data_IF_944579515016
#
_entry.id   IF_944579515016
#
_cell.length_a   1.000
_cell.length_b   1.000
_cell.length_c   1.000
_cell.angle_alpha   90.00
_cell.angle_beta   90.00
_cell.angle_gamma   90.00
#
_symmetry.space_group_name_H-M   'P 1'
#
loop_
_entity.id
_entity.type
_entity.pdbx_description
1 polymer ?
#
# COMPACT_ATOMS: atom_id res chain seq x y z
N UNK A 1 -49.69 -43.21 -22.78
CA UNK A 1 -49.20 -41.66 -22.96
C UNK A 1 -48.87 -40.38 -21.73
N UNK A 2 -49.90 -41.38 -20.18
CA UNK A 2 -49.02 -40.96 -18.86
C UNK A 2 -47.92 -41.22 -18.67
N UNK A 3 -47.23 -42.14 -19.14
CA UNK A 3 -45.63 -42.79 -18.33
C UNK A 3 -45.00 -42.37 -19.00
N UNK A 4 -45.18 -41.80 -20.47
CA UNK A 4 -43.73 -40.71 -21.86
C UNK A 4 -43.84 -39.14 -21.18
N UNK A 5 -45.03 -38.78 -20.52
CA UNK A 5 -45.19 -37.26 -20.22
C UNK A 5 -44.47 -37.37 -19.16
N UNK A 6 -44.69 -38.28 -17.78
CA UNK A 6 -43.96 -38.74 -16.48
C UNK A 6 -43.07 -38.53 -17.03
N UNK A 7 -41.92 -39.47 -17.96
CA UNK A 7 -40.86 -39.61 -17.79
C UNK A 7 -39.79 -38.61 -18.66
N UNK A 8 -40.54 -37.37 -20.15
CA UNK A 8 -40.04 -35.97 -20.05
C UNK A 8 -40.23 -34.97 -19.05
N UNK A 9 -41.40 -34.81 -18.06
CA UNK A 9 -41.64 -34.59 -17.01
C UNK A 9 -39.82 -34.72 -15.91
N UNK A 10 -39.52 -35.48 -15.67
CA UNK A 10 -38.46 -36.01 -14.63
C UNK A 10 -37.67 -35.21 -15.38
N UNK A 11 -37.06 -35.83 -16.78
CA UNK A 11 -35.94 -35.66 -17.40
C UNK A 11 -35.74 -34.17 -17.38
N UNK A 12 -36.56 -33.17 -18.23
CA UNK A 12 -36.69 -31.83 -17.81
C UNK A 12 -36.84 -31.05 -16.67
N UNK A 13 -36.70 -31.54 -15.45
CA UNK A 13 -36.81 -31.02 -14.01
C UNK A 13 -35.37 -31.55 -13.49
N UNK A 14 -34.50 -32.66 -13.72
CA UNK A 14 -33.13 -33.55 -13.71
C UNK A 14 -31.84 -31.92 -14.35
N UNK A 15 -32.22 -32.19 -15.52
CA UNK A 15 -31.81 -30.94 -16.26
C UNK A 15 -31.50 -29.63 -16.25
N UNK A 16 -32.89 -29.62 -15.40
CA UNK A 16 -32.74 -28.26 -14.91
C UNK A 16 -32.24 -27.66 -13.74
N UNK A 17 -32.30 -28.52 -13.09
CA UNK A 17 -31.87 -28.63 -11.53
C UNK A 17 -30.30 -28.71 -11.43
N UNK A 18 -29.56 -29.58 -12.30
CA UNK A 18 -28.24 -29.40 -13.12
C UNK A 18 -27.50 -28.38 -13.65
N UNK A 19 -28.40 -27.97 -14.58
CA UNK A 19 -28.05 -26.09 -14.89
C UNK A 19 -27.48 -25.71 -13.74
N UNK A 20 -28.90 -25.31 -12.99
CA UNK A 20 -28.89 -24.34 -11.88
C UNK A 20 -27.68 -24.27 -10.67
N UNK A 21 -27.40 -26.00 -10.87
CA UNK A 21 -25.84 -26.02 -9.92
C UNK A 21 -24.92 -25.75 -10.81
N UNK A 22 -24.63 -25.88 -11.46
CA UNK A 22 -23.40 -25.69 -12.17
C UNK A 22 -23.65 -24.06 -12.42
N UNK A 23 -24.49 -23.09 -12.38
CA UNK A 23 -24.42 -21.70 -12.71
C UNK A 23 -23.92 -21.39 -11.22
N UNK A 24 -24.60 -21.99 -9.91
CA UNK A 24 -24.29 -21.55 -8.63
C UNK A 24 -23.11 -21.55 -8.65
N UNK A 25 -22.51 -22.61 -8.88
CA UNK A 25 -20.80 -23.06 -8.56
C UNK A 25 -19.99 -22.01 -9.43
N UNK A 26 -20.16 -22.02 -10.86
CA UNK A 26 -19.59 -20.85 -11.15
C UNK A 26 -19.64 -19.54 -10.70
N UNK A 27 -20.61 -18.90 -10.32
CA UNK A 27 -20.91 -17.84 -9.37
C UNK A 27 -19.98 -17.81 -8.58
N UNK A 28 -20.06 -19.03 -7.68
CA UNK A 28 -19.15 -18.96 -6.27
C UNK A 28 -17.78 -18.87 -6.53
N UNK A 29 -17.43 -19.57 -7.56
CA UNK A 29 -16.12 -19.62 -7.83
C UNK A 29 -15.48 -18.26 -8.47
N UNK A 30 -16.48 -17.63 -9.29
CA UNK A 30 -15.99 -16.26 -9.66
C UNK A 30 -15.68 -15.60 -8.62
N UNK A 31 -16.99 -15.20 -7.70
CA UNK A 31 -16.73 -14.22 -6.43
C UNK A 31 -15.92 -14.83 -5.00
N UNK A 32 -15.53 -16.02 -5.20
CA UNK A 32 -14.00 -16.32 -4.75
C UNK A 32 -12.90 -15.53 -5.47
N UNK A 33 -12.83 -15.78 -6.39
CA UNK A 33 -11.79 -15.03 -7.32
C UNK A 33 -11.24 -13.60 -7.48
N UNK A 34 -12.45 -12.91 -7.48
CA UNK A 34 -12.98 -11.26 -7.00
C UNK A 34 -12.38 -11.18 -5.72
N UNK A 35 -12.95 -11.88 -4.59
CA UNK A 35 -12.97 -11.59 -3.20
C UNK A 35 -11.11 -11.73 -3.16
N UNK A 36 -10.48 -12.39 -3.35
CA UNK A 36 -9.03 -12.90 -3.44
C UNK A 36 -8.40 -12.03 -4.21
N UNK A 37 -8.70 -11.75 -5.31
CA UNK A 37 -8.14 -10.36 -6.17
C UNK A 37 -8.29 -8.70 -5.49
N UNK A 38 -9.58 -8.96 -4.58
CA UNK A 38 -9.74 -7.37 -3.89
C UNK A 38 -9.17 -7.33 -2.43
N UNK A 39 -8.44 -8.46 -1.96
CA UNK A 39 -7.87 -8.72 -0.98
C UNK A 39 -6.43 -8.34 -0.97
N UNK A 40 -5.64 -9.05 -2.13
CA UNK A 40 -4.75 -8.58 -2.43
C UNK A 40 -4.22 -7.35 -3.41
N UNK A 41 -4.92 -6.59 -3.79
CA UNK A 41 -4.98 -5.35 -3.99
C UNK A 41 -5.12 -4.14 -3.18
N UNK A 42 -5.67 -4.47 -2.17
CA UNK A 42 -6.02 -3.58 -0.70
C UNK A 42 -4.76 -3.69 0.18
N UNK A 43 -4.28 -4.95 0.43
CA UNK A 43 -3.22 -5.63 1.06
C UNK A 43 -1.71 -4.78 0.21
N UNK A 44 -1.53 -5.13 -0.61
CA UNK A 44 -0.56 -4.35 -1.82
C UNK A 44 -0.51 -3.27 -1.73
N UNK A 45 -1.89 -2.31 -1.88
CA UNK A 45 -1.98 -0.67 -1.80
C UNK A 45 -1.45 -0.12 -0.76
N UNK A 46 -1.87 -0.74 0.35
CA UNK A 46 -1.21 -0.01 2.07
C UNK A 46 -0.33 -0.35 2.41
N UNK A 47 0.63 -1.29 1.61
CA UNK A 47 2.09 -0.86 2.01
C UNK A 47 2.60 0.26 1.24
N UNK A 48 2.02 1.26 0.16
CA UNK A 48 2.05 1.82 -0.35
C UNK A 48 2.77 3.44 0.15
N UNK A 49 1.87 3.56 1.44
CA UNK A 49 2.57 4.14 2.71
C UNK A 49 4.32 4.19 3.17
N UNK A 50 4.33 4.80 4.08
CA UNK A 50 5.99 5.05 4.64
C UNK A 50 5.89 4.02 6.14
N UNK A 51 4.52 3.61 6.29
CA UNK A 51 4.48 2.36 7.36
C UNK A 51 4.26 0.97 6.83
N UNK A 52 4.26 0.90 5.18
CA UNK A 52 4.46 -0.27 4.48
C UNK A 52 5.84 -0.74 4.17
N UNK A 53 6.10 -2.16 5.19
CA UNK A 53 7.30 -3.04 5.51
C UNK A 53 7.69 -3.87 4.37
N UNK A 54 7.05 -4.18 3.52
CA UNK A 54 7.24 -5.24 2.60
C UNK A 54 7.30 -4.56 1.07
N UNK A 55 8.01 -5.38 0.08
CA UNK A 55 7.30 -4.69 -1.12
C UNK A 55 6.04 -5.52 -1.31
N UNK A 56 5.23 -4.73 -2.12
CA UNK A 56 4.19 -4.83 -2.69
C UNK A 56 3.77 -5.98 -3.38
N UNK A 57 4.23 -6.40 -4.04
CA UNK A 57 4.33 -7.64 -4.78
C UNK A 57 4.23 -8.77 -3.92
N UNK A 58 5.16 -8.62 -2.78
CA UNK A 58 5.02 -9.68 -2.22
C UNK A 58 3.81 -10.15 -0.96
N UNK A 59 3.06 -8.92 -0.41
CA UNK A 59 2.07 -8.60 0.28
C UNK A 59 1.02 -9.27 -0.40
N UNK A 60 0.70 -8.63 -1.82
CA UNK A 60 -0.30 -9.32 -3.14
C UNK A 60 -0.32 -10.79 -3.38
N UNK A 61 1.10 -11.46 -2.76
CA UNK A 61 1.16 -12.81 -2.90
C UNK A 61 0.91 -13.47 -2.01
N UNK A 62 0.94 -13.33 -0.79
CA UNK A 62 0.64 -13.46 0.77
C UNK A 62 -1.06 -13.31 0.51
N UNK A 63 -1.27 -12.45 0.23
CA UNK A 63 -3.07 -12.56 0.26
C UNK A 63 -3.71 -13.03 -0.60
N UNK A 64 -3.13 -13.11 -1.63
CA UNK A 64 -3.84 -14.05 -2.86
C UNK A 64 -4.03 -15.71 -2.11
N UNK A 65 -2.57 -16.60 -1.65
CA UNK A 65 -2.11 -17.43 -1.20
C UNK A 65 -3.39 -17.76 -0.09
N UNK A 66 -3.75 -16.52 0.86
CA UNK A 66 -3.89 -16.62 1.97
C UNK A 66 -5.71 -17.39 1.94
N UNK A 67 -6.41 -16.51 0.29
CA UNK A 67 -7.33 -16.84 0.10
C UNK A 67 -7.59 -17.81 -1.19
N UNK A 68 -6.55 -18.76 -1.23
CA UNK A 68 -6.23 -19.96 -1.71
C UNK A 68 -6.52 -19.63 -3.37
N UNK A 69 -5.54 -18.42 -3.63
CA UNK A 69 -5.77 -18.31 -5.23
C UNK A 69 -4.07 -18.18 -5.67
N UNK A 70 -3.56 -18.10 -6.61
CA UNK A 70 -2.31 -18.12 -6.90
C UNK A 70 -2.26 -16.72 -7.77
N UNK A 71 -1.40 -15.48 -7.25
CA UNK A 71 -1.16 -14.15 -8.10
C UNK A 71 -0.35 -14.53 -9.56
N UNK A 72 -1.25 -13.96 -10.31
CA UNK A 72 -0.93 -14.29 -11.85
C UNK A 72 -0.03 -12.72 -12.25
N UNK A 73 -0.45 -11.46 -12.10
CA UNK A 73 0.05 -10.52 -12.07
C UNK A 73 -0.02 -9.46 -10.73
N UNK A 74 0.91 -8.62 -11.14
CA UNK A 74 0.87 -6.97 -9.93
C UNK A 74 1.36 -6.45 -11.07
N UNK A 75 1.37 -5.47 -10.87
CA UNK A 75 1.29 -3.79 -11.13
C UNK A 75 1.35 -3.28 -10.13
N UNK A 76 2.53 -3.58 -9.48
CA UNK A 76 2.82 -2.77 -8.20
C UNK A 76 4.20 -2.14 -8.02
N UNK A 77 4.25 -0.68 -8.06
CA UNK A 77 5.26 -0.21 -8.35
C UNK A 77 5.51 0.79 -7.16
N UNK A 78 6.55 0.07 -6.53
CA UNK A 78 7.41 1.11 -4.81
C UNK A 78 6.34 2.34 -4.84
N UNK A 79 5.97 2.45 -4.02
CA UNK A 79 5.47 4.05 -3.94
C UNK A 79 4.40 4.87 -4.51
N UNK A 80 3.50 3.63 -5.51
CA UNK A 80 2.49 3.98 -6.32
C UNK A 80 1.15 3.98 -5.29
N UNK A 81 0.43 5.17 -5.87
CA UNK A 81 -0.95 5.32 -5.13
C UNK A 81 -1.92 4.01 -5.62
N UNK A 82 -1.37 3.38 -6.71
CA UNK A 82 -2.60 2.69 -7.06
C UNK A 82 -1.81 1.07 -7.72
N UNK A 83 -2.52 -0.05 -7.27
CA UNK A 83 -2.20 -1.20 -7.42
C UNK A 83 -3.22 -1.75 -8.41
N UNK A 84 -2.53 -2.61 -9.38
CA UNK A 84 -3.52 -3.47 -9.78
C UNK A 84 -3.02 -5.09 -9.73
N UNK A 85 -3.40 -6.06 -9.95
CA UNK A 85 -3.60 -7.91 -9.27
C UNK A 85 -4.34 -8.17 -10.31
N UNK A 86 -3.68 -9.50 -10.62
CA UNK A 86 -4.74 -10.18 -11.00
C UNK A 86 -4.36 -11.64 -10.66
N UNK A 87 -5.41 -12.69 -10.42
CA UNK A 87 -5.57 -13.75 -9.59
C UNK A 87 -6.47 -14.88 -10.05
N UNK A 88 -5.88 -15.75 -9.90
CA UNK A 88 -6.80 -17.24 -10.57
C UNK A 88 -7.03 -18.26 -9.26
N UNK A 89 -8.33 -18.50 -9.68
CA UNK A 89 -8.89 -20.12 -8.64
C UNK A 89 -9.07 -20.81 -9.20
N UNK A 90 -8.77 -22.09 -9.35
CA UNK A 90 -9.36 -23.19 -9.85
C UNK A 90 -9.42 -22.62 -11.27
N UNK A 91 -9.06 -22.35 -11.89
CA UNK A 91 -8.66 -21.64 -13.22
C UNK A 91 -9.22 -20.38 -13.72
N UNK A 92 -10.32 -19.87 -12.97
CA UNK A 92 -10.73 -18.55 -12.98
C UNK A 92 -10.36 -17.96 -11.98
N UNK A 93 -9.66 -16.49 -13.61
CA UNK A 93 -9.13 -15.59 -13.34
C UNK A 93 -10.19 -14.07 -12.78
N UNK A 94 -9.83 -13.32 -12.19
CA UNK A 94 -10.22 -12.12 -11.39
C UNK A 94 -9.34 -11.07 -11.42
N UNK A 95 -9.25 -9.74 -11.44
CA UNK A 95 -8.65 -8.65 -11.33
C UNK A 95 -9.48 -7.60 -10.37
N UNK A 96 -8.00 -6.96 -9.68
CA UNK A 96 -8.64 -5.91 -8.71
C UNK A 96 -7.40 -4.81 -9.17
N UNK A 97 -8.40 -3.62 -8.59
CA UNK A 97 -7.47 -2.27 -8.85
C UNK A 97 -7.99 -1.59 -7.42
N UNK A 98 -6.58 -1.54 -6.68
CA UNK A 98 -6.73 -0.83 -5.33
C UNK A 98 -6.25 1.04 -5.86
N UNK A 99 -6.40 1.71 -4.82
CA UNK A 99 -6.40 3.15 -5.05
C UNK A 99 -6.20 3.82 -3.62
N UNK A 100 -5.11 4.52 -3.38
CA UNK A 100 -5.05 5.65 -2.21
C UNK A 100 -5.89 6.89 -3.06
N UNK A 101 -6.59 7.03 -2.19
CA UNK A 101 -7.55 8.30 -2.63
C UNK A 101 -6.65 9.36 -1.89
N UNK A 102 -5.90 10.12 -2.24
CA UNK A 102 -5.31 11.34 -1.45
C UNK A 102 -6.36 12.38 -1.56
N UNK A 103 -6.83 12.86 -1.94
CA UNK A 103 -8.01 13.91 -1.95
C UNK A 103 -8.76 13.38 -0.71
N UNK A 104 -9.56 11.87 -0.62
CA UNK A 104 -9.80 11.81 0.69
C UNK A 104 -9.31 11.99 2.33
N UNK A 105 -8.00 11.76 1.76
CA UNK A 105 -6.94 11.83 2.96
C UNK A 105 -6.47 13.24 2.89
N UNK A 106 -6.33 14.09 2.25
CA UNK A 106 -5.65 15.10 1.83
C UNK A 106 -6.04 16.08 3.20
N UNK A 107 -7.00 16.71 3.81
CA UNK A 107 -7.58 17.61 4.30
C UNK A 107 -7.39 17.73 5.63
N UNK A 108 -6.96 16.77 6.47
CA UNK A 108 -6.79 16.78 7.77
C UNK A 108 -5.34 16.60 8.27
N UNK A 109 -4.70 15.90 7.34
CA UNK A 109 -3.28 15.70 7.39
C UNK A 109 -2.01 16.49 6.59
N UNK A 110 -2.46 17.42 5.90
CA UNK A 110 -1.29 18.21 4.87
C UNK A 110 -0.85 19.06 6.18
N UNK A 111 -1.13 19.61 6.85
CA UNK A 111 -0.36 20.34 7.79
C UNK A 111 -0.02 19.72 9.17
N UNK A 112 0.13 18.39 9.41
CA UNK A 112 0.23 18.06 10.50
C UNK A 112 1.78 17.38 10.43
N UNK A 113 2.73 17.68 11.15
CA UNK A 113 3.97 17.40 11.27
C UNK A 113 4.97 18.46 10.68
N UNK A 114 4.95 19.11 10.42
CA UNK A 114 5.66 20.29 9.68
C UNK A 114 6.68 21.22 11.09
N UNK A 115 5.85 21.41 11.88
CA UNK A 115 6.46 21.59 13.65
C UNK A 115 7.83 20.72 13.98
N UNK A 116 8.19 21.96 14.36
CA UNK A 116 9.72 20.87 14.58
C UNK A 116 10.40 20.86 13.54
N UNK A 117 10.13 20.97 12.43
CA UNK A 117 11.05 20.28 10.95
C UNK A 117 12.53 21.45 11.17
N UNK A 118 13.18 21.23 10.58
CA UNK A 118 14.76 22.90 10.42
C UNK A 118 13.79 23.65 9.29
N UNK A 119 14.10 24.73 9.25
CA UNK A 119 13.40 25.91 8.45
C UNK A 119 13.60 25.91 7.14
N UNK A 120 14.79 25.17 6.30
CA UNK A 120 14.35 25.23 4.98
C UNK A 120 13.64 23.60 4.50
N UNK A 121 13.95 22.47 5.09
CA UNK A 121 13.12 21.44 5.19
C UNK A 121 11.64 21.71 5.13
N UNK A 122 11.07 22.90 6.59
CA UNK A 122 9.85 23.55 6.49
C UNK A 122 9.49 23.82 5.27
N UNK A 123 10.04 24.80 4.80
CA UNK A 123 9.44 25.28 3.77
C UNK A 123 9.41 24.76 2.45
N UNK A 124 10.26 23.67 2.20
CA UNK A 124 10.31 22.82 0.76
C UNK A 124 9.21 22.19 0.99
N UNK A 125 9.07 21.74 2.12
CA UNK A 125 7.87 20.32 2.02
C UNK A 125 6.39 21.52 1.96
N UNK A 126 6.36 22.84 2.27
CA UNK A 126 4.82 23.43 2.22
C UNK A 126 4.50 23.43 1.03
N UNK A 127 5.74 23.91 -0.20
CA UNK A 127 5.58 24.29 -1.37
C UNK A 127 5.31 23.11 -1.70
N UNK A 128 6.10 22.07 -1.73
CA UNK A 128 5.57 20.60 -2.60
C UNK A 128 4.16 20.40 -2.09
N UNK A 129 3.80 20.54 -1.33
CA UNK A 129 2.66 19.93 -0.34
C UNK A 129 1.56 21.22 -1.40
N UNK A 130 1.82 22.31 -1.46
CA UNK A 130 0.87 23.65 -2.09
C UNK A 130 1.30 23.19 -3.61
N UNK A 131 2.12 22.61 -4.17
CA UNK A 131 2.22 22.73 -5.91
C UNK A 131 1.75 20.71 -6.45
N UNK A 132 1.69 19.93 -5.17
CA UNK A 132 0.58 18.86 -5.18
C UNK A 132 -0.56 18.74 -5.22
N UNK A 133 -0.97 19.91 -4.55
CA UNK A 133 -2.58 20.49 -5.02
C UNK A 133 -3.25 19.32 -4.21
N UNK A 134 -2.55 18.47 -2.64
CA UNK A 134 -2.86 17.81 -1.92
C UNK A 134 -2.24 16.27 -2.70
N UNK A 135 -2.26 16.16 -3.48
CA UNK A 135 -1.92 14.43 -4.22
C UNK A 135 -0.54 13.88 -3.09
N UNK A 136 0.10 15.04 -2.09
CA UNK A 136 1.13 14.52 -1.34
C UNK A 136 1.19 15.46 -0.27
N UNK A 137 1.22 14.53 1.22
CA UNK A 137 1.36 14.92 2.40
C UNK A 137 2.51 14.05 3.93
N UNK A 138 2.29 14.86 4.51
CA UNK A 138 3.42 14.40 5.59
C UNK A 138 2.78 13.61 6.27
N UNK A 139 3.33 12.54 6.91
CA UNK A 139 2.62 11.47 7.45
C UNK A 139 3.85 11.23 8.87
N UNK A 140 5.45 11.95 8.46
CA UNK A 140 5.99 12.26 10.34
C UNK A 140 6.84 13.46 9.68
N UNK A 141 7.00 13.91 10.54
CA UNK A 141 7.94 15.18 10.72
C UNK A 141 9.27 14.70 11.45
N UNK A 142 8.97 15.73 12.40
CA UNK A 142 9.62 15.60 14.06
C UNK A 142 9.51 15.22 14.66
N UNK A 143 9.98 14.09 15.40
CA UNK A 143 10.22 13.10 16.38
C UNK A 143 10.66 12.91 17.72
N UNK A 144 10.12 13.78 18.91
CA UNK A 144 10.64 13.32 19.97
C UNK A 144 11.78 11.91 20.43
N UNK A 145 12.77 12.27 20.98
CA UNK A 145 13.59 11.12 21.24
C UNK A 145 12.80 9.80 22.19
N UNK A 146 11.71 10.48 23.02
CA UNK A 146 10.81 9.73 23.53
C UNK A 146 10.04 8.20 22.33
N UNK A 147 9.68 9.28 21.43
CA UNK A 147 8.76 9.10 20.42
C UNK A 147 9.95 7.67 19.84
N UNK A 148 10.91 8.11 19.10
CA UNK A 148 11.84 7.45 18.20
C UNK A 148 12.18 6.21 19.43
N UNK A 149 12.35 6.20 20.89
CA UNK A 149 12.76 5.48 21.41
C UNK A 149 10.95 4.22 21.79
N UNK A 150 10.20 4.21 21.78
CA UNK A 150 9.03 3.75 21.58
C UNK A 150 9.08 2.79 20.17
N UNK A 151 9.59 3.70 19.00
CA UNK A 151 9.22 3.18 17.81
C UNK A 151 10.31 1.86 17.50
N UNK A 152 11.54 2.33 18.12
CA UNK A 152 12.43 1.63 17.67
C UNK A 152 12.71 0.23 18.80
N UNK A 153 11.55 0.53 20.18
CA UNK A 153 11.26 -0.78 20.85
C UNK A 153 10.29 -2.08 20.13
N UNK A 154 9.46 -1.14 19.72
CA UNK A 154 8.46 -1.64 18.57
C UNK A 154 9.12 -2.44 17.56
N UNK A 155 9.98 -1.92 17.06
CA UNK A 155 10.72 -2.52 15.70
C UNK A 155 11.69 -3.86 16.24
N UNK A 156 12.28 -3.71 17.35
CA UNK A 156 13.27 -4.93 18.17
C UNK A 156 12.17 -5.87 18.39
N UNK A 157 10.96 -5.56 19.06
CA UNK A 157 10.47 -6.11 19.32
C UNK A 157 9.66 -7.64 18.22
N UNK A 158 9.58 -6.57 17.13
CA UNK A 158 8.86 -7.31 15.75
C UNK A 158 9.78 -8.02 15.19
N UNK A 159 11.07 -7.45 15.33
CA UNK A 159 12.29 -8.16 14.64
C UNK A 159 12.93 -9.14 15.27
N UNK A 160 12.97 -9.25 16.46
CA UNK A 160 13.64 -10.02 17.49
C UNK A 160 15.20 -9.94 17.21
N UNK A 161 15.31 -8.56 16.53
CA UNK A 161 17.15 -8.33 16.55
C UNK A 161 17.41 -7.22 16.14
N UNK A 162 17.99 -6.56 17.07
CA UNK A 162 18.84 -4.72 17.29
C UNK A 162 18.82 -4.53 15.24
N UNK A 163 19.88 -5.23 15.30
CA UNK A 163 20.59 -5.37 13.95
C UNK A 163 19.69 -5.11 12.95
N UNK A 164 18.43 -5.81 12.61
CA UNK A 164 17.93 -5.89 11.58
C UNK A 164 16.96 -4.97 11.90
N UNK A 165 16.13 -4.35 13.10
CA UNK A 165 15.49 -3.40 13.40
C UNK A 165 16.26 -2.20 12.83
N UNK A 166 17.97 -1.65 12.85
CA UNK A 166 18.14 -0.82 12.92
C UNK A 166 18.50 -0.51 10.89
N UNK A 167 17.81 -1.68 10.59
CA UNK A 167 17.32 -1.35 8.80
C UNK A 167 16.26 -0.81 8.59
N UNK A 168 15.12 -0.49 9.61
CA UNK A 168 14.05 0.11 9.61
C UNK A 168 14.10 1.34 10.21
N UNK A 169 13.83 1.16 11.45
CA UNK A 169 14.22 2.33 12.56
C UNK A 169 15.05 2.34 13.17
N UNK A 170 15.84 3.93 12.80
CA UNK A 170 17.07 3.97 13.65
C UNK A 170 16.98 4.03 15.39
N UNK A 171 17.81 3.58 16.00
CA UNK A 171 17.92 3.62 17.31
C UNK A 171 18.32 5.57 18.18
N UNK A 172 17.19 5.63 19.07
CA UNK A 172 17.59 6.64 19.53
C UNK A 172 18.16 7.73 19.52
N UNK A 173 18.37 8.98 18.73
CA UNK A 173 19.41 9.70 18.74
C UNK A 173 20.39 9.90 17.28
N UNK A 174 19.78 8.72 16.85
CA UNK A 174 20.68 8.40 15.25
C UNK A 174 19.35 8.91 14.16
N UNK A 175 18.11 9.14 14.76
CA UNK A 175 17.21 9.32 13.60
C UNK A 175 16.85 11.10 13.13
N UNK A 176 17.34 10.97 11.84
CA UNK A 176 17.33 12.05 11.11
C UNK A 176 15.94 12.95 11.81
N UNK A 177 15.32 12.74 11.72
CA UNK A 177 13.26 12.89 12.05
C UNK A 177 13.49 13.67 13.58
N UNK A 178 14.40 13.11 14.02
CA UNK A 178 14.62 13.54 15.61
C UNK A 178 15.65 15.05 15.46
N UNK A 179 16.11 15.32 14.29
CA UNK A 179 16.97 16.12 14.32
C UNK A 179 16.09 17.53 13.61
N UNK A 180 15.31 17.16 13.38
CA UNK A 180 14.19 17.97 12.57
C UNK A 180 14.40 18.07 10.78
N UNK A 181 15.18 16.79 10.45
CA UNK A 181 15.96 17.33 8.87
C UNK A 181 15.50 15.87 8.06
N UNK A 182 13.94 15.14 8.30
CA UNK A 182 13.95 14.43 7.78
C UNK A 182 12.08 14.81 7.77
N UNK A 183 11.55 13.76 6.98
CA UNK A 183 9.99 13.92 6.98
C UNK A 183 9.73 12.32 5.86
N UNK A 184 8.24 12.30 6.29
CA UNK A 184 8.15 10.95 5.43
C UNK A 184 6.48 11.52 5.07
N UNK A 185 6.55 11.10 3.46
CA UNK A 185 5.77 11.91 2.38
C UNK A 185 4.94 10.57 2.36
N UNK A 186 3.45 10.91 2.46
CA UNK A 186 2.81 9.75 1.67
C UNK A 186 2.42 10.48 0.70
N UNK A 187 1.26 9.59 -0.35
CA UNK A 187 0.49 9.82 -1.28
C UNK A 187 1.05 9.81 -2.83
N UNK A 188 1.32 10.56 -3.33
CA UNK A 188 2.05 10.06 -4.72
C UNK A 188 3.05 10.79 -5.12
N UNK A 189 4.01 9.48 -4.30
CA UNK A 189 5.38 9.69 -4.00
C UNK A 189 6.25 9.76 -5.68
N UNK A 190 5.95 9.20 -6.74
CA UNK A 190 6.41 9.99 -7.91
C UNK A 190 5.92 11.18 -8.53
N UNK A 191 5.19 11.91 -8.10
CA UNK A 191 4.80 13.20 -8.54
C UNK A 191 5.96 14.34 -7.13
N UNK A 192 5.89 13.46 -5.86
CA UNK A 192 6.90 14.05 -5.03
C UNK A 192 8.10 14.10 -5.31
N UNK A 193 8.33 13.30 -5.71
CA UNK A 193 10.01 12.81 -6.89
C UNK A 193 10.37 13.76 -7.73
N UNK A 194 9.12 14.06 -8.64
CA UNK A 194 9.18 14.98 -10.06
C UNK A 194 8.95 16.23 -9.57
N UNK A 195 8.55 16.57 -8.74
CA UNK A 195 7.89 18.29 -8.15
C UNK A 195 9.28 18.74 -7.69
N UNK A 196 9.79 17.62 -6.28
CA UNK A 196 11.57 17.55 -5.92
C UNK A 196 12.26 18.63 -6.63
N UNK A 197 12.52 17.65 -7.80
CA UNK A 197 13.71 18.07 -9.44
C UNK A 197 13.22 19.17 -9.80
N UNK A 198 11.74 19.30 -10.14
CA UNK A 198 11.43 20.34 -10.92
C UNK A 198 12.03 21.69 -10.68
N UNK A 199 11.12 21.68 -9.61
CA UNK A 199 11.20 23.06 -8.51
C UNK A 199 12.65 23.03 -7.74
N UNK A 200 13.32 22.05 -8.16
CA UNK A 200 14.67 21.77 -7.34
C UNK A 200 14.82 22.75 -5.80
N UNK A 201 13.77 21.90 -5.04
CA UNK A 201 13.49 21.86 -3.51
C UNK A 201 14.96 21.06 -3.19
N UNK A 202 15.44 21.39 -1.59
CA UNK A 202 16.61 21.10 -1.36
C UNK A 202 16.48 19.83 -0.45
N UNK A 203 15.59 18.95 -1.28
CA UNK A 203 15.19 17.47 -0.17
C UNK A 203 15.78 16.52 -1.25
N UNK A 204 15.89 15.46 -0.57
CA UNK A 204 16.10 14.06 -1.50
C UNK A 204 16.56 12.79 -0.83
N UNK A 205 16.43 11.74 -1.55
CA UNK A 205 15.97 9.95 -1.03
C UNK A 205 17.66 9.67 -0.59
N UNK A 206 17.64 9.64 0.52
CA UNK A 206 18.98 8.63 1.11
C UNK A 206 18.66 7.23 0.68
N UNK A 207 17.53 6.74 1.24
CA UNK A 207 17.18 5.15 1.30
C UNK A 207 16.18 4.90 0.26
N UNK A 208 17.30 3.95 -0.04
CA UNK A 208 16.65 3.10 -1.61
C UNK A 208 15.13 2.19 -1.27
N UNK A 209 15.66 1.91 -0.05
CA UNK A 209 14.16 0.82 0.33
C UNK A 209 13.02 1.98 0.99
N UNK A 210 13.51 3.13 0.97
CA UNK A 210 12.45 3.77 1.88
C UNK A 210 11.66 4.96 0.84
N UNK A 211 10.93 4.89 0.03
CA UNK A 211 10.32 5.59 -1.00
C UNK A 211 10.06 7.30 -0.65
N UNK A 212 9.76 6.93 0.31
CA UNK A 212 8.95 8.03 1.56
C UNK A 212 9.57 9.16 1.90
N UNK A 213 11.21 8.36 2.25
CA UNK A 213 11.86 8.74 3.11
C UNK A 213 12.72 10.08 2.03
N UNK A 214 12.40 11.58 2.85
CA UNK A 214 13.02 12.75 2.66
C UNK A 214 13.73 13.35 3.26
N UNK A 215 15.17 13.77 3.04
CA UNK A 215 16.03 14.38 3.98
C UNK A 215 16.18 16.00 3.49
N UNK A 216 16.75 17.22 3.81
CA UNK A 216 16.70 18.60 4.01
C UNK A 216 18.74 17.90 2.98
N UNK A 217 18.57 18.22 1.73
CA UNK A 217 20.04 17.90 1.21
C UNK A 217 21.01 18.49 2.00
N UNK A 218 22.31 17.48 1.93
CA UNK A 218 23.88 18.11 2.96
C UNK A 218 22.99 17.66 4.29
N UNK A 219 22.33 16.94 5.10
CA UNK A 219 21.89 16.99 6.35
C UNK A 219 23.00 15.41 7.32
N UNK A 220 23.72 15.15 6.06
CA UNK A 220 24.60 13.73 6.19
C UNK A 220 25.80 14.19 6.19
N UNK A 221 26.64 15.68 5.55
CA UNK A 221 27.60 16.06 5.48
C UNK A 221 28.20 16.13 7.02
#
# INVERSE_FOLDING_TARGET
MTLLVAALSLVVSVTAAMLTTQIADAAALKARAQAAADAAALAAVAESGPYGRNVQQIVAREYADANHAKLIECKCESGATAVQVVVEVDGTRASARAVIDPEALAPARAWAGVGGLHPALGRAVEALIKTSAGRVWVVSGFRSTERQAELWADAVAQYGDPEVADNWVAPPGRSMHERGLAVDLGGDLQLAARLVDQMRLPLWRPLSNEPWHFELRGSRD
#
